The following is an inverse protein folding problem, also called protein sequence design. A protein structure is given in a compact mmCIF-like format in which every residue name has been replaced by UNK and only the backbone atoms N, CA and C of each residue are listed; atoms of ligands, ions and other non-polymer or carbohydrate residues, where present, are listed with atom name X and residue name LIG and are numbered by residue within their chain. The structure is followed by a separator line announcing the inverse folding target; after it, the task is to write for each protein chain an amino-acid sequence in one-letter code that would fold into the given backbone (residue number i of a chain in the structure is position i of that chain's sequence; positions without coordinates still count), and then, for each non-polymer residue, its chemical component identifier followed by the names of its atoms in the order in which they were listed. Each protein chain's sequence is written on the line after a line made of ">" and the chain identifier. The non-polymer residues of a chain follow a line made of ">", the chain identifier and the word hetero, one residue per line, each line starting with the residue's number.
data_IF_799550368029
#
_entry.id   IF_799550368029
#
_cell.length_a   1.000
_cell.length_b   1.000
_cell.length_c   1.000
_cell.angle_alpha   90.00
_cell.angle_beta   90.00
_cell.angle_gamma   90.00
#
_symmetry.space_group_name_H-M   'P 1'
#
loop_
_entity.id
_entity.type
_entity.pdbx_description
1 polymer ?
#
# COMPACT_ATOMS: atom_id res chain seq x y z
N UNK A 1 -38.89 -45.02 -10.84
CA UNK A 1 -40.13 -44.73 -11.67
C UNK A 1 -40.34 -43.40 -11.17
N UNK A 2 -40.10 -42.10 -11.39
CA UNK A 2 -40.35 -41.26 -11.67
C UNK A 2 -40.40 -40.17 -12.55
N UNK A 3 -41.33 -40.48 -13.77
CA UNK A 3 -41.68 -39.53 -14.83
C UNK A 3 -41.96 -37.75 -14.30
N UNK A 4 -41.10 -36.77 -15.39
CA UNK A 4 -41.62 -35.50 -15.04
C UNK A 4 -40.57 -34.38 -16.18
N UNK A 5 -41.29 -34.40 -17.53
CA UNK A 5 -41.86 -33.26 -18.34
C UNK A 5 -40.42 -32.17 -18.51
N UNK A 6 -39.55 -32.73 -19.89
CA UNK A 6 -39.47 -31.26 -20.43
C UNK A 6 -40.78 -30.37 -20.30
N UNK A 7 -40.28 -29.05 -20.15
CA UNK A 7 -41.13 -27.65 -20.39
C UNK A 7 -40.26 -26.89 -21.40
N UNK A 8 -40.97 -26.59 -22.75
CA UNK A 8 -40.32 -25.87 -23.90
C UNK A 8 -39.77 -24.42 -23.38
N UNK A 9 -38.78 -24.23 -24.57
CA UNK A 9 -38.79 -22.96 -24.96
C UNK A 9 -39.83 -21.75 -24.87
N UNK A 10 -39.63 -20.10 -24.89
CA UNK A 10 -39.72 -19.72 -25.35
C UNK A 10 -38.79 -18.26 -25.45
N UNK A 11 -38.35 -17.87 -26.71
CA UNK A 11 -37.63 -16.97 -27.01
C UNK A 11 -38.86 -15.46 -26.62
N UNK A 12 -38.60 -14.61 -26.37
CA UNK A 12 -39.24 -13.08 -26.28
C UNK A 12 -38.25 -12.52 -26.56
N UNK A 13 -38.62 -11.76 -28.26
CA UNK A 13 -38.19 -11.11 -29.01
C UNK A 13 -37.83 -9.30 -28.52
N UNK A 14 -36.69 -9.33 -28.80
CA UNK A 14 -36.26 -7.72 -29.33
C UNK A 14 -37.13 -6.62 -29.35
N UNK A 15 -37.37 -5.35 -28.71
CA UNK A 15 -38.51 -4.62 -29.34
C UNK A 15 -37.17 -3.39 -29.69
N UNK A 16 -37.21 -2.72 -30.60
CA UNK A 16 -36.54 -2.12 -31.16
C UNK A 16 -37.82 -0.57 -31.78
N UNK A 17 -38.16 0.21 -30.92
CA UNK A 17 -38.79 1.36 -31.37
C UNK A 17 -38.15 2.55 -30.42
N UNK A 18 -37.70 4.15 -31.34
CA UNK A 18 -37.93 4.59 -32.48
C UNK A 18 -37.58 5.82 -32.48
N UNK A 19 -37.03 6.33 -33.28
CA UNK A 19 -36.13 7.46 -33.59
C UNK A 19 -37.53 8.69 -33.44
N UNK A 20 -37.12 9.91 -33.13
CA UNK A 20 -37.94 10.92 -33.18
C UNK A 20 -36.93 12.33 -32.46
N UNK A 21 -36.59 13.23 -33.20
CA UNK A 21 -35.37 14.16 -32.97
C UNK A 21 -36.37 15.69 -32.44
N UNK A 22 -35.93 16.31 -31.49
CA UNK A 22 -35.83 17.88 -31.22
C UNK A 22 -34.58 18.87 -30.84
N UNK A 23 -34.46 19.85 -31.53
CA UNK A 23 -33.30 20.47 -31.45
C UNK A 23 -33.64 21.29 -30.02
N UNK A 24 -32.22 21.59 -29.20
CA UNK A 24 -32.64 21.83 -27.76
C UNK A 24 -31.04 22.61 -27.47
N UNK A 25 -30.51 23.62 -28.78
CA UNK A 25 -28.91 23.91 -27.86
C UNK A 25 -29.27 25.93 -26.81
N UNK A 26 -28.92 24.91 -26.29
CA UNK A 26 -28.61 26.26 -25.26
C UNK A 26 -27.09 25.82 -24.21
N UNK A 27 -26.53 26.70 -24.67
CA UNK A 27 -25.11 26.51 -24.44
C UNK A 27 -24.63 26.98 -22.88
N UNK A 28 -24.53 26.46 -22.26
CA UNK A 28 -23.76 27.29 -21.14
C UNK A 28 -22.05 26.92 -21.01
N UNK A 29 -21.93 27.52 -21.01
CA UNK A 29 -20.29 27.51 -21.34
C UNK A 29 -19.62 27.74 -19.39
N UNK A 30 -19.37 26.76 -19.04
CA UNK A 30 -18.53 26.55 -17.75
C UNK A 30 -17.02 26.16 -18.48
N UNK A 31 -15.86 26.91 -18.55
CA UNK A 31 -15.13 26.61 -18.25
C UNK A 31 -14.48 25.27 -17.34
N UNK A 32 -14.11 24.37 -17.58
CA UNK A 32 -13.09 23.34 -17.13
C UNK A 32 -12.07 22.77 -18.05
N UNK A 33 -11.31 23.59 -18.58
CA UNK A 33 -10.22 23.34 -19.22
C UNK A 33 -9.63 21.74 -18.22
N UNK A 34 -9.61 20.61 -19.02
CA UNK A 34 -8.61 19.66 -19.05
C UNK A 34 -9.36 18.53 -19.59
N UNK A 35 -9.08 18.19 -21.04
CA UNK A 35 -8.93 17.50 -21.92
C UNK A 35 -8.54 15.90 -21.32
N UNK A 36 -8.61 15.11 -20.37
CA UNK A 36 -8.17 13.68 -20.17
C UNK A 36 -8.61 12.98 -21.28
N UNK A 37 -7.95 12.71 -22.42
CA UNK A 37 -7.98 11.43 -23.16
C UNK A 37 -8.64 10.52 -22.89
N UNK A 38 -9.83 10.06 -22.56
CA UNK A 38 -10.32 8.74 -21.92
C UNK A 38 -10.45 7.67 -23.15
N UNK A 39 -8.80 7.54 -23.42
CA UNK A 39 -8.57 6.41 -24.17
C UNK A 39 -8.90 5.12 -22.68
N UNK A 40 -9.62 3.99 -22.90
CA UNK A 40 -9.64 3.03 -22.29
C UNK A 40 -8.60 2.34 -21.63
N UNK A 41 -8.65 2.17 -20.34
CA UNK A 41 -7.28 1.42 -20.07
C UNK A 41 -7.05 0.29 -20.01
N UNK A 42 -5.76 0.34 -21.81
CA UNK A 42 -5.45 -1.10 -22.08
C UNK A 42 -5.56 -1.94 -20.90
N UNK A 43 -6.07 -3.71 -21.33
CA UNK A 43 -6.37 -4.58 -20.32
C UNK A 43 -4.62 -4.82 -19.19
N UNK A 44 -3.53 -4.12 -20.29
CA UNK A 44 -2.25 -4.31 -19.53
C UNK A 44 -1.98 -3.46 -18.49
N UNK A 45 -2.92 -2.80 -18.34
CA UNK A 45 -2.54 -1.93 -17.22
C UNK A 45 -3.66 -2.25 -15.91
N UNK A 46 -4.96 -3.00 -16.00
CA UNK A 46 -5.26 -3.37 -15.38
C UNK A 46 -4.42 -4.72 -14.60
N UNK A 47 -3.42 -5.32 -15.03
CA UNK A 47 -2.90 -6.24 -14.81
C UNK A 47 -1.69 -5.60 -14.37
N UNK A 48 -1.58 -4.98 -14.48
CA UNK A 48 0.11 -3.94 -13.70
C UNK A 48 -0.80 -3.53 -12.99
N UNK A 49 -1.27 -3.80 -11.46
CA UNK A 49 -1.48 -2.54 -10.09
C UNK A 49 0.19 -2.56 -9.77
N UNK A 50 0.51 -1.09 -10.51
CA UNK A 50 1.12 -0.67 -9.69
C UNK A 50 1.58 -1.37 -7.99
N UNK A 51 2.97 -1.56 -8.29
CA UNK A 51 3.55 -1.59 -6.80
C UNK A 51 3.83 -0.86 -6.47
N UNK A 52 2.81 -0.54 -5.04
CA UNK A 52 2.92 0.67 -4.37
C UNK A 52 4.46 0.81 -4.01
N UNK A 53 4.73 1.81 -4.01
CA UNK A 53 6.24 2.36 -3.37
C UNK A 53 6.08 3.14 -2.14
N UNK A 54 7.08 2.85 -1.20
CA UNK A 54 7.13 3.69 0.01
C UNK A 54 7.32 5.40 -0.40
N UNK A 55 6.75 6.27 0.58
CA UNK A 55 6.78 7.61 0.65
C UNK A 55 8.38 8.14 0.47
N UNK A 56 9.55 8.41 0.21
CA UNK A 56 10.65 8.78 0.35
C UNK A 56 10.73 9.86 1.81
N UNK A 57 11.87 9.42 2.98
CA UNK A 57 11.65 10.30 3.81
C UNK A 57 10.78 10.73 4.73
N UNK A 58 9.44 9.50 4.60
CA UNK A 58 8.57 8.85 5.61
C UNK A 58 8.50 7.58 6.00
N UNK A 59 9.38 7.27 7.35
CA UNK A 59 9.26 5.23 7.87
C UNK A 59 8.12 5.24 8.14
N UNK A 60 7.71 4.37 7.70
CA UNK A 60 6.25 3.46 8.08
C UNK A 60 6.29 3.25 9.55
N UNK A 61 7.26 2.91 10.18
CA UNK A 61 7.67 3.40 11.43
C UNK A 61 6.75 3.96 12.34
N UNK A 62 6.27 5.17 11.69
CA UNK A 62 5.67 6.33 12.77
C UNK A 62 4.15 5.81 12.64
N UNK A 63 3.84 4.70 12.15
CA UNK A 63 2.43 4.16 12.04
C UNK A 63 2.39 2.23 12.54
N UNK A 64 2.45 2.58 13.70
CA UNK A 64 2.58 0.75 14.19
C UNK A 64 1.52 0.06 14.04
N UNK A 65 1.45 -1.22 13.23
CA UNK A 65 0.61 -1.87 13.63
C UNK A 65 0.13 -2.90 14.51
N UNK A 66 -0.94 -3.65 14.31
CA UNK A 66 -0.95 -4.97 14.69
C UNK A 66 -1.63 -6.11 14.25
N UNK A 67 -0.94 -7.20 14.02
CA UNK A 67 -1.74 -8.25 13.22
C UNK A 67 -2.98 -8.86 14.01
N UNK A 68 -4.33 -8.35 13.73
CA UNK A 68 -5.37 -8.65 14.74
C UNK A 68 -5.69 -10.18 14.47
N UNK A 69 -5.72 -10.58 13.12
CA UNK A 69 -6.46 -11.63 12.43
C UNK A 69 -5.63 -12.25 11.37
N UNK A 70 -5.51 -14.08 11.32
CA UNK A 70 -5.14 -14.02 9.82
C UNK A 70 -5.82 -15.37 9.45
N UNK A 71 -6.83 -15.66 8.39
CA UNK A 71 -7.61 -16.68 8.20
C UNK A 71 -7.59 -16.78 6.63
N UNK A 72 -8.25 -18.18 6.45
CA UNK A 72 -8.41 -18.38 4.97
C UNK A 72 -7.89 -19.47 4.43
N UNK A 73 -6.50 -19.32 4.82
CA UNK A 73 -5.76 -21.05 4.92
C UNK A 73 -5.79 -22.11 5.58
N UNK A 74 -5.26 -23.28 5.62
CA UNK A 74 -5.31 -24.98 6.83
C UNK A 74 -4.16 -23.98 7.83
N UNK A 75 -4.29 -24.19 8.63
CA UNK A 75 -3.70 -23.58 10.01
C UNK A 75 -1.90 -24.04 9.95
N UNK A 76 -1.23 -24.97 9.21
CA UNK A 76 0.00 -25.34 8.92
C UNK A 76 0.26 -24.30 8.26
N UNK A 77 -0.47 -23.70 6.82
CA UNK A 77 -0.10 -22.24 5.96
C UNK A 77 0.37 -21.08 6.92
N UNK A 78 -0.80 -21.21 7.57
CA UNK A 78 -1.22 -19.58 8.33
C UNK A 78 0.24 -19.95 9.24
N UNK A 79 0.70 -20.69 10.31
CA UNK A 79 1.58 -20.87 11.24
C UNK A 79 2.90 -20.28 10.47
N UNK A 80 3.05 -21.25 9.79
CA UNK A 80 4.34 -20.58 8.42
C UNK A 80 4.23 -18.95 8.12
N UNK A 81 3.17 -18.53 7.63
CA UNK A 81 3.07 -17.47 7.10
C UNK A 81 3.17 -16.27 8.13
N UNK A 82 2.65 -16.40 9.41
CA UNK A 82 2.66 -15.50 10.45
C UNK A 82 4.20 -14.88 10.54
N UNK A 83 4.88 -15.64 11.18
CA UNK A 83 6.83 -15.52 11.31
C UNK A 83 7.45 -14.68 10.19
N UNK A 84 6.73 -15.39 8.67
CA UNK A 84 7.37 -15.22 7.99
C UNK A 84 7.24 -13.28 7.42
N UNK A 85 5.99 -13.18 7.34
CA UNK A 85 5.54 -11.45 7.10
C UNK A 85 5.53 -11.02 8.37
N UNK A 86 5.95 -11.29 9.21
CA UNK A 86 6.57 -10.29 10.69
C UNK A 86 7.74 -10.21 10.34
N UNK A 87 8.63 -11.07 10.07
CA UNK A 87 10.16 -10.73 9.47
C UNK A 87 9.89 -9.84 8.05
N UNK A 88 9.42 -9.78 7.39
CA UNK A 88 9.02 -9.04 5.86
C UNK A 88 8.36 -7.65 6.37
N UNK A 89 7.64 -7.46 7.14
CA UNK A 89 7.23 -6.00 7.81
C UNK A 89 8.49 -5.49 8.75
N UNK A 90 8.99 -6.62 9.52
CA UNK A 90 10.47 -5.82 10.22
C UNK A 90 11.49 -5.06 9.17
N UNK A 91 11.59 -5.63 8.57
CA UNK A 91 12.48 -5.91 6.68
C UNK A 91 12.27 -4.56 6.29
N UNK A 92 11.02 -3.28 6.54
CA UNK A 92 10.47 -2.88 5.79
C UNK A 92 10.48 -1.98 6.71
N UNK A 93 10.87 -2.03 7.86
CA UNK A 93 11.24 -0.79 9.10
C UNK A 93 9.41 -0.58 9.00
N UNK A 94 8.61 -1.91 9.22
CA UNK A 94 7.50 -1.18 10.05
C UNK A 94 6.83 -1.95 11.43
N UNK A 95 6.30 -1.40 12.15
CA UNK A 95 6.38 -1.17 13.87
C UNK A 95 5.57 -1.94 14.00
N UNK A 96 5.57 -2.94 14.81
CA UNK A 96 4.69 -3.65 15.76
C UNK A 96 4.00 -3.40 16.94
N UNK A 97 2.72 -3.27 17.55
CA UNK A 97 2.72 -2.63 18.55
C UNK A 97 1.23 -3.49 18.93
N UNK A 98 1.32 -3.64 20.62
CA UNK A 98 0.56 -4.48 20.93
C UNK A 98 -1.16 -3.54 21.17
N UNK A 99 -2.49 -3.92 21.52
CA UNK A 99 -3.60 -2.79 21.61
C UNK A 99 -3.16 -2.18 22.98
N UNK A 100 -3.27 -1.09 23.14
CA UNK A 100 -4.21 0.37 22.12
C UNK A 100 -2.98 1.19 21.76
N UNK A 101 -1.70 0.42 21.94
CA UNK A 101 -0.59 1.39 21.52
C UNK A 101 -0.70 1.22 19.78
N UNK A 102 -1.04 -0.08 19.00
CA UNK A 102 -1.35 0.32 17.66
C UNK A 102 -1.91 1.32 17.18
N UNK A 103 -1.43 2.25 15.66
CA UNK A 103 -2.39 2.70 15.15
C UNK A 103 -3.29 2.62 13.89
N UNK A 104 -2.81 1.11 13.54
CA UNK A 104 -3.74 0.17 12.88
C UNK A 104 -3.76 -1.26 13.59
N UNK A 105 -4.93 -1.50 12.96
CA UNK A 105 -5.09 -3.43 13.12
C UNK A 105 -5.61 -3.63 11.84
N UNK A 106 -4.65 -4.94 11.37
CA UNK A 106 -4.59 -5.35 10.14
C UNK A 106 -5.08 -6.55 10.46
N UNK A 107 -6.07 -6.94 9.42
CA UNK A 107 -6.95 -8.05 9.40
C UNK A 107 -6.46 -8.45 7.97
N UNK A 108 -6.13 -10.21 7.81
CA UNK A 108 -6.01 -11.07 7.14
C UNK A 108 -6.57 -12.24 6.28
N UNK A 109 -6.39 -12.09 5.02
CA UNK A 109 -7.24 -13.57 5.02
C UNK A 109 -6.51 -13.98 3.22
N UNK A 110 -6.20 -15.03 3.48
CA UNK A 110 -4.91 -15.92 2.41
C UNK A 110 -5.74 -16.66 1.52
N UNK A 111 -6.12 -17.15 0.41
CA UNK A 111 -6.73 -17.85 -0.60
C UNK A 111 -5.61 -18.43 -1.28
N UNK A 112 -6.27 -19.78 -2.48
CA UNK A 112 -5.46 -20.65 -2.91
C UNK A 112 -6.36 -20.79 -3.88
N UNK A 113 -6.17 -20.87 -5.31
CA UNK A 113 -7.13 -21.03 -6.08
C UNK A 113 -6.29 -21.74 -7.86
N UNK A 114 -6.94 -22.54 -8.67
CA UNK A 114 -6.35 -23.06 -9.75
C UNK A 114 -6.33 -21.64 -10.97
N UNK A 115 -5.59 -21.29 -11.50
CA UNK A 115 -5.26 -20.11 -12.44
C UNK A 115 -5.05 -21.00 -13.35
N UNK A 116 -4.55 -19.78 -14.58
CA UNK A 116 -4.67 -20.26 -16.28
C UNK A 116 -3.40 -21.51 -16.28
N UNK A 117 -3.32 -21.70 -17.24
CA UNK A 117 -1.95 -22.67 -18.00
C UNK A 117 -1.06 -23.60 -16.51
N UNK A 118 -2.25 -23.98 -15.52
CA UNK A 118 -1.42 -24.87 -14.88
C UNK A 118 -1.14 -24.74 -13.54
N UNK A 119 -1.29 -23.45 -13.45
CA UNK A 119 -0.71 -22.19 -12.31
C UNK A 119 -1.51 -22.51 -10.75
N UNK A 120 -1.14 -22.72 -10.03
CA UNK A 120 -2.15 -22.22 -8.86
C UNK A 120 -1.35 -20.89 -8.73
N UNK A 121 -2.79 -19.55 -7.52
CA UNK A 121 -2.88 -18.66 -7.43
C UNK A 121 -3.00 -18.76 -6.17
N UNK A 122 -1.94 -17.89 -5.18
CA UNK A 122 -2.10 -17.33 -3.98
C UNK A 122 -2.18 -16.05 -3.96
N UNK A 123 -3.55 -15.70 -3.38
CA UNK A 123 -3.95 -14.42 -3.03
C UNK A 123 -3.89 -14.22 -1.64
N UNK A 124 -3.63 -12.63 -1.20
CA UNK A 124 -3.82 -12.25 -0.03
C UNK A 124 -4.96 -10.81 0.02
N UNK A 125 -5.47 -10.88 1.19
CA UNK A 125 -6.26 -9.36 0.86
C UNK A 125 -6.15 -8.97 2.37
N UNK A 126 -5.36 -8.37 2.32
CA UNK A 126 -5.09 -7.12 3.52
C UNK A 126 -6.07 -6.36 4.22
N UNK A 127 -7.19 -6.17 4.96
CA UNK A 127 -7.59 -5.36 5.51
C UNK A 127 -7.16 -4.47 6.64
N UNK A 128 -6.69 -2.93 5.98
CA UNK A 128 -6.43 -2.00 7.77
C UNK A 128 -7.61 -1.09 7.89
N UNK A 129 -7.62 -1.22 9.45
CA UNK A 129 -8.59 -0.45 10.30
C UNK A 129 -8.01 0.73 11.04
N UNK A 130 -8.24 2.01 11.09
CA UNK A 130 -8.26 3.07 11.70
C UNK A 130 -8.41 2.64 13.77
N UNK A 131 -7.83 3.28 14.50
CA UNK A 131 -7.97 3.40 16.20
C UNK A 131 -9.81 2.87 16.13
N UNK A 132 -10.53 4.16 15.32
CA UNK A 132 -11.94 4.13 15.04
C UNK A 132 -12.66 2.83 14.69
N UNK A 133 -11.85 1.81 14.40
CA UNK A 133 -12.56 0.94 13.61
C UNK A 133 -13.01 0.90 12.22
N UNK A 134 -12.28 1.94 11.49
CA UNK A 134 -13.05 2.60 10.48
C UNK A 134 -11.92 1.43 9.27
N UNK A 135 -12.31 0.77 8.05
CA UNK A 135 -11.16 0.29 7.06
C UNK A 135 -10.64 1.79 6.60
N UNK A 136 -9.48 2.15 6.62
CA UNK A 136 -8.54 2.86 5.90
C UNK A 136 -7.97 2.34 4.53
N UNK A 137 -7.70 1.09 4.29
CA UNK A 137 -7.60 0.34 3.35
C UNK A 137 -7.57 -0.83 3.38
N UNK A 138 -7.62 -1.23 1.71
CA UNK A 138 -7.87 -2.74 1.35
C UNK A 138 -6.38 -3.03 0.58
N UNK A 139 -5.51 -3.55 0.74
CA UNK A 139 -4.14 -4.25 0.02
C UNK A 139 -4.51 -5.56 -0.67
N UNK A 140 -4.28 -6.05 -1.60
CA UNK A 140 -4.78 -7.15 -2.64
C UNK A 140 -3.86 -7.20 -3.55
N UNK A 141 -3.21 -8.52 -3.79
CA UNK A 141 -1.98 -8.89 -4.48
C UNK A 141 -2.01 -10.47 -4.44
N UNK A 142 -1.43 -11.19 -5.49
CA UNK A 142 -1.24 -12.90 -5.99
C UNK A 142 -0.09 -13.35 -6.18
N UNK A 143 0.28 -14.73 -6.00
CA UNK A 143 1.42 -15.36 -6.22
C UNK A 143 1.17 -16.16 -7.18
N UNK A 144 1.80 -16.52 -8.36
CA UNK A 144 1.22 -17.76 -9.08
C UNK A 144 2.55 -18.66 -9.18
N UNK A 145 2.41 -20.10 -8.60
CA UNK A 145 3.30 -21.08 -8.79
C UNK A 145 3.00 -22.36 -9.41
N UNK A 146 3.89 -22.82 -10.48
CA UNK A 146 3.22 -23.89 -11.51
C UNK A 146 3.12 -25.03 -10.84
N UNK A 147 1.76 -25.97 -10.59
CA UNK A 147 2.22 -27.00 -9.64
C UNK A 147 0.81 -28.25 -10.28
N UNK A 148 0.37 -29.20 -9.77
CA UNK A 148 -0.61 -29.62 -9.86
C UNK A 148 -0.22 -30.67 -8.51
N UNK A 149 -1.84 -30.48 -7.66
CA UNK A 149 -1.86 -30.62 -6.82
C UNK A 149 -2.03 -29.99 -5.37
N UNK A 150 -2.68 -30.39 -4.42
CA UNK A 150 -3.14 -29.56 -2.95
C UNK A 150 -2.76 -28.13 -3.15
N UNK A 151 -3.84 -27.19 -3.55
CA UNK A 151 -2.89 -25.80 -3.56
C UNK A 151 -1.49 -25.58 -2.28
N UNK A 152 -2.04 -25.66 -1.13
CA UNK A 152 -1.21 -25.33 0.29
C UNK A 152 -0.17 -26.39 0.65
N UNK A 153 -0.21 -27.51 -0.43
CA UNK A 153 0.88 -28.06 -0.49
C UNK A 153 2.44 -27.94 -1.72
N UNK A 154 1.72 -26.93 -2.59
CA UNK A 154 2.52 -25.90 -3.60
C UNK A 154 3.12 -24.72 -2.76
N UNK A 155 2.66 -24.31 -2.04
CA UNK A 155 2.81 -22.79 -1.15
C UNK A 155 4.33 -23.77 -0.77
N UNK A 156 5.52 -23.66 -1.00
CA UNK A 156 6.76 -23.81 -1.08
C UNK A 156 7.62 -22.55 0.47
N UNK A 157 8.70 -23.03 0.67
CA UNK A 157 9.12 -21.86 1.76
C UNK A 157 9.53 -19.96 0.64
N UNK A 158 9.96 -20.19 -0.64
CA UNK A 158 9.98 -19.76 -1.34
C UNK A 158 9.01 -18.58 -1.48
N UNK A 159 7.80 -19.14 -2.01
CA UNK A 159 6.26 -19.12 -2.97
C UNK A 159 6.05 -18.37 -1.55
N UNK A 160 5.97 -18.26 -0.68
CA UNK A 160 5.56 -18.20 1.26
C UNK A 160 6.23 -16.62 1.45
N UNK A 161 7.38 -16.48 1.35
CA UNK A 161 8.07 -15.86 1.62
C UNK A 161 7.94 -15.00 0.52
N UNK A 162 7.52 -14.61 -0.96
CA UNK A 162 7.28 -14.04 -1.68
C UNK A 162 6.08 -13.46 -1.62
N UNK A 163 5.13 -14.24 -1.44
CA UNK A 163 3.28 -13.52 -0.40
C UNK A 163 4.18 -12.57 0.50
N UNK A 164 4.26 -13.12 1.08
CA UNK A 164 4.69 -12.19 2.77
C UNK A 164 5.51 -10.83 2.43
N UNK A 165 6.58 -10.69 1.99
CA UNK A 165 7.60 -9.97 1.22
C UNK A 165 6.32 -8.90 0.19
N UNK A 166 5.45 -9.62 -0.62
CA UNK A 166 4.86 -8.60 -1.25
C UNK A 166 3.45 -7.55 -0.20
N UNK A 167 2.60 -8.49 0.87
CA UNK A 167 2.10 -7.90 1.12
C UNK A 167 2.71 -6.56 2.47
N UNK A 168 3.97 -7.34 2.93
CA UNK A 168 4.87 -6.04 3.47
C UNK A 168 5.37 -5.08 2.44
N UNK A 169 5.38 -5.29 1.60
CA UNK A 169 5.86 -4.03 0.50
C UNK A 169 4.35 -2.89 0.19
N UNK A 170 3.89 -4.14 0.14
CA UNK A 170 1.99 -2.47 0.24
C UNK A 170 1.55 -2.12 1.31
N UNK A 171 2.04 -3.02 2.15
CA UNK A 171 1.38 -2.17 3.58
C UNK A 171 2.54 -0.90 3.92
N UNK A 172 4.04 -1.53 4.02
CA UNK A 172 5.23 -0.10 3.43
C UNK A 172 4.28 1.12 3.19
N UNK A 173 4.12 0.64 1.64
CA UNK A 173 3.71 1.82 0.87
C UNK A 173 2.54 2.58 1.53
N UNK A 174 1.28 2.03 1.97
CA UNK A 174 0.12 2.19 2.34
C UNK A 174 0.78 3.26 3.96
N UNK A 175 1.26 2.90 4.77
CA UNK A 175 1.86 3.32 6.08
C UNK A 175 2.50 4.54 6.30
N UNK A 176 3.51 4.64 5.18
CA UNK A 176 4.24 5.71 4.50
C UNK A 176 3.55 7.12 4.35
N UNK A 177 2.13 6.88 3.60
CA UNK A 177 1.66 7.82 3.57
C UNK A 177 0.64 8.18 4.85
N UNK A 178 0.28 7.73 5.55
CA UNK A 178 -0.70 8.25 6.67
C UNK A 178 -0.10 9.17 7.59
N UNK A 179 -1.19 9.99 8.50
CA UNK A 179 -0.77 10.89 9.02
C UNK A 179 0.08 10.55 10.09
N UNK A 180 0.11 9.71 10.63
CA UNK A 180 0.54 9.33 12.13
C UNK A 180 2.60 9.45 11.65
N UNK A 181 2.73 8.41 10.32
CA UNK A 181 3.91 8.29 10.07
C UNK A 181 4.29 9.54 9.13
N UNK A 182 3.82 10.97 8.63
CA UNK A 182 4.17 12.08 8.37
C UNK A 182 4.45 12.72 9.35
N UNK A 183 3.92 13.02 10.17
CA UNK A 183 3.40 13.89 11.61
C UNK A 183 5.25 13.07 12.23
N UNK A 184 5.28 12.11 12.41
CA UNK A 184 6.42 11.20 13.13
C UNK A 184 7.71 11.84 12.30
N UNK A 185 8.07 11.90 10.87
CA UNK A 185 8.89 12.77 9.95
C UNK A 185 8.96 13.98 10.46
N UNK A 186 7.88 14.73 10.07
CA UNK A 186 7.87 16.16 10.61
C UNK A 186 8.72 16.40 11.89
N UNK A 187 8.38 15.79 12.70
CA UNK A 187 8.60 15.70 14.40
C UNK A 187 10.75 15.32 14.11
N UNK A 188 11.12 14.61 13.50
CA UNK A 188 12.32 14.31 13.27
C UNK A 188 13.00 15.06 12.91
N UNK A 189 12.55 15.83 11.26
CA UNK A 189 13.19 16.77 10.71
C UNK A 189 13.38 18.14 11.49
N UNK A 190 12.14 18.77 12.89
CA UNK A 190 12.44 19.50 13.36
C UNK A 190 14.09 19.42 14.62
N UNK A 191 14.27 18.23 15.05
CA UNK A 191 15.27 17.77 15.68
C UNK A 191 16.50 18.08 15.02
N UNK A 192 16.53 18.08 13.29
CA UNK A 192 17.91 18.33 12.90
C UNK A 192 18.34 20.21 12.95
N UNK A 193 17.99 20.49 13.82
CA UNK A 193 18.72 21.82 13.96
C UNK A 193 20.01 22.13 13.62
N UNK A 194 20.67 22.38 12.52
CA UNK A 194 22.11 22.87 12.22
C UNK A 194 22.89 23.03 13.39
N UNK A 195 23.27 22.60 14.33
CA UNK A 195 24.54 22.86 15.41
C UNK A 195 25.16 24.49 14.83
N UNK A 196 24.13 25.49 15.44
CA UNK A 196 25.00 26.96 14.78
C UNK A 196 26.35 26.97 15.40
N UNK A 197 27.22 26.82 13.87
CA UNK A 197 28.44 26.98 14.30
C UNK A 197 29.00 28.25 14.94
N UNK A 198 28.90 28.35 16.60
CA UNK A 198 29.48 29.28 16.98
C UNK A 198 31.14 29.62 16.20
N UNK A 199 31.38 30.24 15.49
CA UNK A 199 32.31 30.73 14.50
C UNK A 199 33.05 31.60 16.06
N UNK A 200 33.73 30.60 16.58
CA UNK A 200 35.23 31.29 17.77
C UNK A 200 35.50 32.53 16.89
N UNK A 201 35.52 33.94 17.33
CA UNK A 201 36.34 34.53 16.86
C UNK A 201 37.25 34.35 17.36
N UNK A 202 39.00 34.20 16.49
CA UNK A 202 40.15 34.13 17.29
C UNK A 202 40.46 35.39 18.23
N UNK A 203 40.59 35.48 19.45
CA UNK A 203 41.13 36.75 20.69
C UNK A 203 41.73 37.55 19.38
N UNK A 204 41.75 38.98 19.13
CA UNK A 204 43.07 39.85 18.94
C UNK A 204 43.57 39.85 20.08
N UNK A 205 44.95 39.40 19.55
CA UNK A 205 45.69 39.67 20.70
C UNK A 205 46.41 41.20 20.56
N UNK A 206 46.46 41.85 21.34
CA UNK A 206 46.54 43.27 21.99
C UNK A 206 47.91 43.70 21.86
N UNK A 207 47.87 44.28 20.25
CA UNK A 207 49.35 44.56 19.83
C UNK A 207 49.40 46.10 20.88
N UNK A 208 50.76 46.23 21.58
CA UNK A 208 50.94 46.76 22.79
C UNK A 208 51.86 48.72 21.26
N UNK A 209 51.15 50.01 21.50
CA UNK A 209 51.63 50.45 21.13
C UNK A 209 53.33 51.11 21.29
N UNK A 210 53.79 50.93 20.09
CA UNK A 210 55.34 51.32 20.34
C UNK A 210 55.69 52.89 20.08
N UNK A 211 55.84 53.46 21.18
CA UNK A 211 55.87 55.29 21.66
C UNK A 211 56.86 55.24 20.81
N UNK A 212 56.74 56.39 19.71
CA UNK A 212 58.09 57.18 19.50
C UNK A 212 58.50 58.21 20.37
N UNK A 213 60.10 58.34 20.57
CA UNK A 213 60.29 59.38 21.13
C UNK A 213 60.74 60.89 20.39
N UNK A 214 60.14 61.72 20.98
CA UNK A 214 60.19 63.33 20.35
C UNK A 214 61.38 63.96 21.01
N UNK A 215 62.66 64.34 20.28
CA UNK A 215 63.80 64.59 20.14
C UNK A 215 63.89 66.58 20.20
N UNK A 216 63.84 67.06 21.25
CA UNK A 216 64.70 68.12 21.34
C UNK A 216 64.91 69.19 22.14
#
# INVERSE_FOLDING_TARGET
>A
MWRGKLKTMRDSKRSAFGVCAALGALALAGCVDTAVEIGQPRPEQLAQRRRATPRPGVSPRGAPITLASLEGAPEDALARFRPAFARAAESRDIASAVEPDAAYRLRGYLTAYAGAEGATRFAYVFDVFDRNGRRAHRLTDEVAVKGVGDPWTLLDEKALAEVAARGADELAAFLSDTPEAIAAAAGNDAGVTIAAATRSEPARTAEKPLGFADAK
#
